data_IF_747322685943
#
_entry.id   IF_747322685943
#
_cell.length_a   1.000
_cell.length_b   1.000
_cell.length_c   1.000
_cell.angle_alpha   90.00
_cell.angle_beta   90.00
_cell.angle_gamma   90.00
#
_symmetry.space_group_name_H-M   'P 1'
#
loop_
_entity.id
_entity.type
_entity.pdbx_description
1 polymer ?
#
# COMPACT_ATOMS: atom_id res chain seq x y z
N UNK A 1 4.49 4.66 -21.08
CA UNK A 1 5.51 5.26 -21.72
C UNK A 1 6.97 4.43 -21.90
N UNK A 2 6.94 3.79 -23.44
CA UNK A 2 8.05 3.21 -23.92
C UNK A 2 9.24 3.51 -23.94
N UNK A 3 10.06 3.27 -23.11
CA UNK A 3 11.57 3.86 -23.34
C UNK A 3 12.02 3.39 -24.24
N UNK A 4 12.49 4.04 -25.56
CA UNK A 4 13.43 3.08 -26.89
C UNK A 4 14.43 2.74 -25.87
N UNK A 5 14.77 1.56 -26.15
CA UNK A 5 16.23 1.07 -25.45
C UNK A 5 16.95 1.41 -27.16
N UNK A 6 17.95 2.31 -27.02
CA UNK A 6 18.87 2.39 -28.43
C UNK A 6 20.47 0.91 -27.88
N UNK A 7 20.40 0.32 -27.31
CA UNK A 7 21.08 -0.39 -26.75
C UNK A 7 21.04 -2.11 -27.30
N UNK A 8 22.57 -2.95 -27.59
CA UNK A 8 22.05 -4.13 -27.61
C UNK A 8 21.26 -5.02 -26.69
N UNK A 9 21.05 -6.46 -26.96
CA UNK A 9 20.12 -7.59 -26.39
C UNK A 9 21.13 -7.96 -24.57
N UNK A 10 21.77 -7.94 -24.54
CA UNK A 10 22.99 -7.56 -23.55
C UNK A 10 22.92 -6.51 -23.00
N UNK A 11 23.10 -5.37 -23.16
CA UNK A 11 23.53 -4.14 -21.90
C UNK A 11 21.71 -4.12 -21.80
N UNK A 12 20.54 -4.46 -22.42
CA UNK A 12 18.93 -4.34 -22.07
C UNK A 12 18.99 -5.25 -21.00
N UNK A 13 19.52 -6.59 -20.93
CA UNK A 13 19.51 -7.68 -19.78
C UNK A 13 20.43 -7.06 -18.79
N UNK A 14 21.63 -6.57 -18.72
CA UNK A 14 22.32 -5.95 -17.91
C UNK A 14 21.58 -4.65 -17.00
N UNK A 15 20.95 -3.73 -17.61
CA UNK A 15 19.80 -2.96 -17.03
C UNK A 15 19.00 -3.25 -16.39
N UNK A 16 17.96 -4.29 -16.65
CA UNK A 16 16.87 -4.87 -16.31
C UNK A 16 17.56 -5.58 -15.26
N UNK A 17 18.89 -6.31 -15.07
CA UNK A 17 19.40 -7.13 -13.59
C UNK A 17 19.74 -6.26 -12.78
N UNK A 18 20.21 -4.40 -13.21
CA UNK A 18 20.24 -3.70 -12.15
C UNK A 18 19.18 -2.86 -11.55
N UNK A 19 18.05 -3.17 -12.58
CA UNK A 19 17.11 -2.02 -12.08
C UNK A 19 16.35 -2.84 -11.32
N UNK A 20 16.52 -4.47 -11.15
CA UNK A 20 15.60 -5.37 -10.46
C UNK A 20 16.61 -5.74 -8.58
N UNK A 21 17.76 -4.88 -8.94
CA UNK A 21 18.59 -4.69 -7.46
C UNK A 21 18.45 -3.27 -6.72
N UNK A 22 17.69 -2.30 -7.33
CA UNK A 22 17.16 -1.36 -6.70
C UNK A 22 15.82 -1.01 -5.77
N UNK A 23 16.68 -1.05 -4.67
CA UNK A 23 15.15 -0.96 -3.81
C UNK A 23 15.05 0.34 -3.97
N UNK A 24 13.61 0.50 -3.53
CA UNK A 24 13.11 1.91 -3.16
C UNK A 24 12.55 1.97 -2.38
N UNK A 25 12.78 2.96 -1.45
CA UNK A 25 11.60 2.88 -0.38
C UNK A 25 10.74 3.31 -0.68
N UNK A 26 9.28 2.69 -0.35
CA UNK A 26 8.07 2.96 -0.62
C UNK A 26 7.73 2.22 -1.77
N UNK A 27 8.28 1.34 -2.58
CA UNK A 27 7.78 0.98 -4.23
C UNK A 27 8.26 -0.97 -3.27
N UNK A 28 7.07 -1.83 -3.59
CA UNK A 28 7.09 -2.79 -3.33
C UNK A 28 8.33 -3.09 -1.61
N UNK A 29 8.24 -2.19 -0.79
CA UNK A 29 9.39 -1.74 0.28
C UNK A 29 8.62 -3.48 1.16
N UNK A 30 8.99 -4.34 1.16
CA UNK A 30 8.59 -5.34 1.94
C UNK A 30 10.06 -5.46 3.45
N UNK A 31 9.57 -5.08 4.47
CA UNK A 31 10.03 -5.30 5.44
C UNK A 31 9.50 -5.96 6.36
N UNK A 32 10.61 -7.01 7.61
CA UNK A 32 10.28 -8.18 8.57
C UNK A 32 10.39 -7.13 10.05
N UNK A 33 9.78 -7.87 10.78
CA UNK A 33 10.01 -7.38 12.29
C UNK A 33 10.30 -5.69 12.64
N UNK A 34 9.11 -5.27 12.15
CA UNK A 34 9.01 -3.69 12.32
C UNK A 34 8.46 -3.28 13.21
N UNK A 35 9.74 -2.76 14.26
CA UNK A 35 9.04 -2.34 15.50
C UNK A 35 9.16 -0.82 15.85
N UNK A 36 7.62 -0.99 16.00
CA UNK A 36 6.78 0.52 16.47
C UNK A 36 7.44 1.04 18.27
N UNK A 37 8.03 1.78 18.55
CA UNK A 37 8.78 2.13 19.85
C UNK A 37 7.33 2.76 20.96
N UNK A 38 6.98 3.78 20.57
CA UNK A 38 5.80 3.79 21.00
C UNK A 38 4.73 3.09 21.56
N UNK A 39 4.69 1.77 21.25
CA UNK A 39 3.48 0.86 21.77
C UNK A 39 4.73 -0.88 21.89
N UNK A 40 6.14 -0.38 21.84
CA UNK A 40 7.02 -1.47 22.24
C UNK A 40 6.62 -2.89 21.78
N UNK A 41 5.89 -2.91 20.69
CA UNK A 41 5.36 -4.19 19.57
C UNK A 41 5.95 -4.31 18.50
N UNK A 42 6.25 -5.31 17.68
CA UNK A 42 6.66 -5.36 16.10
C UNK A 42 5.28 -5.81 15.38
N UNK A 43 5.67 -5.41 14.16
CA UNK A 43 4.66 -5.97 12.59
C UNK A 43 5.78 -6.90 12.42
N UNK A 44 5.58 -8.28 12.25
CA UNK A 44 5.98 -8.97 11.56
C UNK A 44 6.51 -9.02 10.13
N UNK A 45 5.45 -8.87 9.49
CA UNK A 45 6.00 -8.36 8.25
C UNK A 45 5.27 -7.32 7.71
N UNK A 46 5.60 -5.83 7.05
CA UNK A 46 5.11 -4.73 6.49
C UNK A 46 5.67 -4.51 4.99
N UNK A 47 4.55 -4.21 4.28
CA UNK A 47 5.11 -3.85 2.92
C UNK A 47 4.51 -2.14 2.40
N UNK A 48 5.43 -1.53 2.06
CA UNK A 48 4.95 -0.38 1.94
C UNK A 48 5.10 0.52 -0.29
N UNK A 49 3.81 0.41 -0.19
CA UNK A 49 3.84 1.22 -1.91
C UNK A 49 3.38 2.19 -2.18
N UNK A 50 3.94 3.17 -2.14
CA UNK A 50 3.14 4.70 -2.57
C UNK A 50 2.61 4.47 -3.96
N UNK A 51 2.45 3.48 -5.00
CA UNK A 51 1.72 3.48 -6.44
C UNK A 51 0.08 4.02 -6.10
N UNK A 52 0.07 4.63 -6.92
CA UNK A 52 -1.28 5.29 -7.27
C UNK A 52 -1.83 5.40 -8.46
N UNK A 53 -1.49 4.63 -9.43
CA UNK A 53 -2.34 4.29 -10.47
C UNK A 53 -2.31 3.01 -10.80
N UNK A 54 -3.01 2.87 -12.11
CA UNK A 54 -3.19 1.27 -12.78
C UNK A 54 -2.25 0.58 -12.44
N UNK A 55 -0.97 0.67 -12.73
CA UNK A 55 0.11 -0.19 -13.27
C UNK A 55 0.82 -0.44 -12.45
N UNK A 56 0.93 0.11 -11.16
CA UNK A 56 1.56 0.56 -9.55
C UNK A 56 0.45 -0.55 -8.74
N UNK A 57 -1.02 -0.04 -9.15
CA UNK A 57 -1.42 -1.46 -7.97
C UNK A 57 -1.70 -2.80 -8.26
N UNK A 58 -1.75 -2.72 -10.30
CA UNK A 58 -2.06 -4.49 -10.46
C UNK A 58 -0.42 -4.60 -10.20
N UNK A 59 0.60 -4.24 -10.10
CA UNK A 59 2.19 -4.94 -9.60
C UNK A 59 2.32 -4.74 -8.26
N UNK A 60 1.45 -4.62 -7.47
CA UNK A 60 0.96 -4.80 -6.24
C UNK A 60 0.34 -6.03 -5.83
N UNK A 61 -0.75 -5.64 -6.82
CA UNK A 61 -1.62 -7.29 -6.31
C UNK A 61 -0.71 -8.27 -6.65
N UNK A 62 -0.08 -8.58 -8.33
CA UNK A 62 0.67 -9.52 -8.36
C UNK A 62 1.85 -9.90 -7.41
N UNK A 63 2.31 -9.24 -6.69
CA UNK A 63 3.30 -8.83 -6.06
C UNK A 63 3.22 -10.01 -4.31
N UNK A 64 1.61 -9.20 -3.75
CA UNK A 64 0.96 -10.20 -2.66
C UNK A 64 0.77 -11.03 -3.11
N UNK A 65 0.17 -11.71 -4.16
CA UNK A 65 -0.26 -12.96 -4.23
C UNK A 65 1.33 -13.72 -4.30
N UNK A 66 2.29 -13.49 -5.19
CA UNK A 66 3.08 -14.28 -5.76
C UNK A 66 4.04 -14.48 -4.28
N UNK A 67 4.22 -13.41 -3.70
CA UNK A 67 5.08 -13.82 -2.44
C UNK A 67 3.74 -14.05 -0.88
N UNK A 68 2.65 -14.54 -1.48
CA UNK A 68 1.95 -15.63 -0.28
C UNK A 68 2.06 -14.10 0.64
N UNK A 69 0.64 -12.73 0.88
CA UNK A 69 1.28 -12.06 1.83
C UNK A 69 -0.30 -11.61 1.86
N UNK A 70 -1.33 -12.41 1.64
CA UNK A 70 -2.43 -12.94 1.50
C UNK A 70 -3.27 -13.93 2.42
N UNK A 71 -4.43 -13.42 2.85
CA UNK A 71 -4.96 -12.55 3.47
C UNK A 71 -4.32 -11.55 3.96
N UNK A 72 -4.43 -10.17 4.33
CA UNK A 72 -3.22 -9.38 4.35
C UNK A 72 -4.09 -8.12 5.58
N UNK A 73 -3.66 -7.66 6.25
CA UNK A 73 -4.51 -5.88 6.85
C UNK A 73 -3.60 -4.96 5.72
N UNK A 74 -4.82 -4.09 5.42
CA UNK A 74 -4.23 -3.01 4.26
C UNK A 74 -4.79 -1.92 4.79
N UNK A 75 -3.95 -0.94 4.59
CA UNK A 75 -3.93 0.65 5.51
C UNK A 75 -3.70 1.17 3.79
N UNK A 76 -5.29 1.53 3.33
CA UNK A 76 -5.40 2.64 2.46
C UNK A 76 -5.87 4.05 2.22
N UNK A 77 -4.75 4.80 1.55
CA UNK A 77 -5.34 6.14 2.02
C UNK A 77 -4.56 7.03 0.44
N UNK A 78 -5.42 7.53 -0.70
CA UNK A 78 -5.51 8.05 -1.51
C UNK A 78 -5.61 9.93 -1.44
N UNK A 79 -5.06 10.69 -2.41
CA UNK A 79 -5.58 11.84 -3.04
C UNK A 79 -6.83 11.63 -3.89
N UNK A 80 -7.94 13.19 -3.70
CA UNK A 80 -8.69 12.72 -4.26
C UNK A 80 -8.98 13.22 -5.97
N UNK A 81 -7.78 13.93 -6.25
CA UNK A 81 -7.50 14.24 -7.76
C UNK A 81 -7.18 12.79 -8.24
N UNK A 82 -6.62 11.92 -7.69
CA UNK A 82 -6.35 10.51 -7.85
C UNK A 82 -7.59 9.37 -8.61
N UNK A 83 -8.17 9.85 -7.62
CA UNK A 83 -9.80 8.92 -7.44
C UNK A 83 -10.32 9.11 -9.48
N UNK A 84 -9.98 8.44 -9.98
CA UNK A 84 -10.75 8.20 -11.84
C UNK A 84 -11.09 6.96 -11.74
N UNK A 85 -11.98 6.65 -13.02
CA UNK A 85 -12.61 5.24 -13.04
C UNK A 85 -11.42 4.30 -13.55
N UNK A 86 -10.45 4.19 -14.06
CA UNK A 86 -9.24 3.39 -14.48
C UNK A 86 -9.00 2.53 -12.72
N UNK A 87 -8.83 3.45 -11.90
CA UNK A 87 -8.29 2.89 -10.53
C UNK A 87 -9.58 1.97 -10.14
N UNK A 88 -11.16 2.29 -10.33
CA UNK A 88 -11.63 1.39 -9.40
C UNK A 88 -11.38 -0.14 -9.33
N UNK A 89 -11.46 -0.78 -10.44
CA UNK A 89 -11.46 -2.23 -10.72
C UNK A 89 -10.20 -2.61 -9.97
N UNK A 90 -8.65 -1.95 -10.07
CA UNK A 90 -7.63 -2.78 -9.21
C UNK A 90 -7.14 -2.26 -7.67
N UNK A 91 -8.23 -0.94 -7.75
CA UNK A 91 -8.31 -0.84 -6.11
C UNK A 91 -9.47 -2.00 -5.39
N UNK A 92 -10.56 -2.55 -6.02
CA UNK A 92 -11.82 -2.97 -5.49
C UNK A 92 -10.80 -4.70 -5.41
N UNK A 93 -9.68 -5.32 -6.60
CA UNK A 93 -9.16 -6.14 -6.29
C UNK A 93 -8.03 -6.33 -5.46
N UNK A 94 -7.57 -4.85 -5.15
CA UNK A 94 -6.31 -4.79 -4.06
C UNK A 94 -7.10 -4.97 -2.63
N UNK A 95 -8.85 -4.45 -2.43
CA UNK A 95 -9.04 -4.26 -1.51
C UNK A 95 -9.44 -6.08 -0.83
N UNK A 96 -10.10 -6.75 -2.17
CA UNK A 96 -10.24 -8.06 -1.53
C UNK A 96 -9.58 -8.95 -1.41
N UNK A 97 -7.62 -8.32 -1.05
CA UNK A 97 -6.79 -9.36 -1.01
C UNK A 97 -6.77 -8.89 0.92
N UNK A 98 -7.64 -8.12 0.93
CA UNK A 98 -7.57 -7.55 2.70
C UNK A 98 -8.27 -8.75 3.49
N UNK A 99 -8.36 -9.27 4.91
CA UNK A 99 -9.33 -9.56 5.68
C UNK A 99 -9.64 -8.32 6.47
N UNK A 100 -9.00 -7.32 6.90
CA UNK A 100 -8.79 -6.15 7.52
C UNK A 100 -8.66 -5.09 6.71
N UNK A 101 -9.91 -4.07 6.06
CA UNK A 101 -9.50 -2.87 5.24
C UNK A 101 -9.70 -1.70 6.55
N UNK A 102 -8.39 -0.63 6.18
CA UNK A 102 -8.62 0.29 7.13
C UNK A 102 -8.25 1.56 6.09
N UNK A 103 -9.33 2.08 5.87
CA UNK A 103 -9.15 3.69 5.07
C UNK A 103 -8.66 5.00 5.90
N UNK A 104 -8.03 5.44 5.78
CA UNK A 104 -7.08 6.85 6.39
C UNK A 104 -6.90 8.28 5.43
N UNK A 105 -6.71 9.05 5.67
CA UNK A 105 -6.52 10.40 5.20
C UNK A 105 -4.96 10.08 4.87
N UNK A 106 -4.50 11.23 3.81
CA UNK A 106 -3.13 11.59 3.39
C UNK A 106 -2.67 12.29 4.09
N UNK A 107 -1.68 12.89 4.45
CA UNK A 107 -1.29 13.80 5.20
C UNK A 107 -1.12 14.99 3.94
N UNK A 108 -1.51 15.57 2.93
CA UNK A 108 -2.43 16.53 2.59
C UNK A 108 -3.70 17.12 2.09
N UNK A 109 -3.94 18.22 1.87
CA UNK A 109 -4.72 19.01 1.29
C UNK A 109 -5.59 18.37 0.21
N UNK A 110 -5.16 17.87 -0.66
CA UNK A 110 -6.17 16.80 -1.79
C UNK A 110 -6.31 15.25 -1.41
N UNK A 111 -6.30 15.02 0.25
CA UNK A 111 -6.72 13.90 0.59
C UNK A 111 -8.05 13.43 0.54
N UNK A 112 -8.14 12.74 -0.28
CA UNK A 112 -9.63 11.36 -0.08
C UNK A 112 -10.17 11.65 1.70
N UNK A 113 -11.43 11.54 1.63
CA UNK A 113 -11.66 11.35 2.90
C UNK A 113 -12.05 9.46 3.14
N UNK A 114 -11.61 8.79 4.23
CA UNK A 114 -11.84 7.35 4.30
C UNK A 114 -13.28 6.80 3.43
N UNK A 115 -14.38 7.78 4.10
CA UNK A 115 -15.97 7.25 3.44
C UNK A 115 -15.77 7.90 1.94
N UNK A 116 -14.97 8.75 1.04
CA UNK A 116 -15.16 8.68 -0.23
C UNK A 116 -14.41 7.90 -0.87
N UNK A 117 -13.09 7.39 -0.48
CA UNK A 117 -12.49 6.37 -0.82
C UNK A 117 -13.22 4.99 -1.27
N UNK A 118 -13.39 4.65 0.19
CA UNK A 118 -14.63 3.63 0.15
C UNK A 118 -15.77 3.82 -0.38
N UNK A 119 -16.55 5.04 -1.04
CA UNK A 119 -17.74 4.70 -1.80
C UNK A 119 -17.46 4.84 -3.30
N UNK A 120 -15.68 5.36 -3.32
CA UNK A 120 -15.05 5.41 -4.77
C UNK A 120 -14.99 3.96 -5.14
N UNK A 121 -14.49 2.79 -4.43
CA UNK A 121 -14.42 1.25 -4.57
C UNK A 121 -15.88 0.68 -4.42
N UNK A 122 -16.64 1.15 -4.15
CA UNK A 122 -17.98 0.61 -4.10
C UNK A 122 -18.81 0.41 -5.18
N UNK A 123 -18.54 2.06 -5.78
CA UNK A 123 -19.26 2.19 -7.56
C UNK A 123 -18.89 0.79 -8.44
N UNK A 124 -18.23 0.21 -7.89
CA UNK A 124 -17.44 -1.31 -8.70
C UNK A 124 -18.44 -2.38 -8.58
N UNK A 125 -19.11 -2.16 -7.23
CA UNK A 125 -20.32 -3.42 -7.04
C UNK A 125 -19.90 -3.99 -5.66
N UNK A 126 -20.53 -4.74 -4.80
CA UNK A 126 -19.81 -5.23 -3.91
C UNK A 126 -18.50 -6.32 -3.62
N UNK A 127 -17.71 -6.44 -2.74
CA UNK A 127 -16.73 -7.45 -2.36
C UNK A 127 -17.40 -8.63 -2.72
N UNK A 128 -16.21 -9.36 -3.63
CA UNK A 128 -16.46 -11.22 -3.17
C UNK A 128 -16.94 -11.75 -1.34
N UNK A 129 -15.73 -10.89 -1.15
CA UNK A 129 -15.42 -11.34 0.27
C UNK A 129 -15.41 -10.16 0.88
N UNK A 130 -16.67 -9.99 2.53
CA UNK A 130 -16.72 -8.90 2.80
C UNK A 130 -15.49 -8.98 3.90
N UNK A 131 -14.36 -7.97 3.43
CA UNK A 131 -13.78 -7.77 4.79
C UNK A 131 -13.86 -6.45 6.02
N UNK A 132 -13.11 -6.80 6.95
CA UNK A 132 -13.24 -6.13 7.76
C UNK A 132 -13.05 -4.63 8.10
N UNK A 133 -13.79 -3.32 7.78
CA UNK A 133 -14.15 -2.51 7.13
C UNK A 133 -13.51 -1.20 7.98
N UNK A 134 -12.93 -0.25 8.37
CA UNK A 134 -12.24 0.72 9.50
C UNK A 134 -12.28 1.51 8.50
N UNK A 135 -12.44 2.98 9.35
CA UNK A 135 -12.12 4.41 8.93
C UNK A 135 -11.10 4.86 10.25
N UNK A 136 -10.26 5.80 9.67
CA UNK A 136 -9.19 5.99 11.19
C UNK A 136 -9.03 7.37 10.81
N UNK A 137 -9.01 8.19 11.75
CA UNK A 137 -8.42 9.40 11.16
C UNK A 137 -7.35 10.42 11.04
N UNK A 138 -6.48 9.60 11.21
CA UNK A 138 -4.74 9.65 11.12
C UNK A 138 -4.14 8.37 10.43
N UNK A 139 -3.35 8.14 9.85
CA UNK A 139 -2.32 7.36 10.02
C UNK A 139 -1.78 6.83 10.98
N UNK A 140 -1.52 7.70 11.97
CA UNK A 140 -1.39 6.79 13.47
C UNK A 140 -2.31 6.06 14.11
N UNK A 141 -3.51 5.72 13.97
CA UNK A 141 -4.83 5.31 14.23
C UNK A 141 -4.88 4.50 13.32
N UNK A 142 -4.50 4.60 12.45
CA UNK A 142 -4.51 3.55 11.29
C UNK A 142 -3.58 1.77 11.47
N UNK A 143 -2.41 2.53 12.38
CA UNK A 143 -1.19 2.07 12.94
C UNK A 143 -1.49 1.16 14.04
N UNK A 144 -2.03 2.03 14.69
CA UNK A 144 -2.96 1.29 16.29
C UNK A 144 -3.73 0.24 15.81
N UNK A 145 -5.04 0.64 14.70
CA UNK A 145 -5.75 -0.84 14.65
C UNK A 145 -5.39 -1.80 14.04
N UNK A 146 -4.48 -2.07 13.03
CA UNK A 146 -3.35 -2.73 12.64
C UNK A 146 -2.73 -3.46 13.49
N UNK A 147 -2.54 -3.36 14.71
CA UNK A 147 -1.83 -3.83 15.72
C UNK A 147 -2.90 -4.93 16.38
N UNK A 148 -3.81 -4.42 16.55
CA UNK A 148 -5.13 -5.22 17.27
C UNK A 148 -5.61 -6.09 15.95
N UNK A 149 -4.99 -6.39 14.86
CA UNK A 149 -5.65 -7.77 13.86
C UNK A 149 -4.37 -8.72 14.23
N UNK A 150 -5.02 -9.67 14.16
CA UNK A 150 -3.89 -10.94 14.07
C UNK A 150 -2.45 -10.47 13.80
N UNK A 151 -1.55 -11.45 13.47
CA UNK A 151 0.01 -11.31 13.10
C UNK A 151 0.04 -11.35 11.99
N UNK A 152 -1.13 -11.22 10.91
CA UNK A 152 -1.38 -10.84 9.49
C UNK A 152 -0.15 -9.74 8.73
N UNK A 153 0.35 -9.87 7.53
CA UNK A 153 1.29 -9.28 7.03
C UNK A 153 0.12 -7.72 6.76
N UNK A 154 1.37 -6.25 7.30
CA UNK A 154 0.19 -5.19 7.14
C UNK A 154 1.07 -4.72 5.77
N UNK A 155 -0.37 -4.10 4.62
CA UNK A 155 0.10 -3.53 3.30
C UNK A 155 -0.28 -2.23 3.89
N UNK A 156 0.62 -0.98 3.37
CA UNK A 156 0.15 0.71 3.24
C UNK A 156 0.47 0.88 1.91
N UNK A 157 -0.82 1.23 1.10
CA UNK A 157 -0.84 1.14 -0.14
C UNK A 157 -1.62 3.08 -0.11
N UNK A 158 -1.25 3.31 -2.01
CA UNK A 158 -1.82 4.24 -2.01
C UNK A 158 -1.50 5.57 -2.14
N UNK A 159 -0.68 6.10 -1.59
CA UNK A 159 0.01 7.27 -1.51
C UNK A 159 1.52 7.58 -0.70
N UNK A 160 2.29 7.77 -1.68
CA UNK A 160 3.88 8.25 -1.01
C UNK A 160 3.87 8.97 0.27
N UNK A 161 2.84 9.96 0.10
CA UNK A 161 2.67 10.85 1.26
C UNK A 161 2.07 9.96 2.64
N UNK A 162 1.38 8.91 2.80
CA UNK A 162 0.81 8.20 3.41
C UNK A 162 2.46 7.30 3.94
N UNK A 163 2.68 6.87 3.05
CA UNK A 163 3.92 5.45 3.42
C UNK A 163 5.09 6.61 3.49
N UNK A 164 5.16 7.69 3.59
CA UNK A 164 5.91 8.94 3.88
C UNK A 164 5.85 8.81 5.74
N UNK A 165 4.45 9.54 6.15
CA UNK A 165 4.29 9.39 7.47
C UNK A 165 3.93 8.22 8.02
N UNK A 166 3.74 6.81 8.16
CA UNK A 166 3.76 6.20 8.61
C UNK A 166 5.20 5.57 8.54
N UNK A 167 6.31 5.29 7.95
CA UNK A 167 7.93 5.08 7.92
C UNK A 167 8.26 6.43 9.02
N UNK A 168 7.88 7.65 8.97
CA UNK A 168 8.35 8.74 9.93
C UNK A 168 7.91 8.20 11.47
N UNK A 169 6.47 7.84 11.52
CA UNK A 169 5.72 7.34 12.89
C UNK A 169 6.51 5.93 13.33
N UNK A 170 6.94 5.46 12.40
CA UNK A 170 7.93 3.81 13.02
C UNK A 170 8.88 4.57 13.11
N UNK A 171 9.23 5.44 12.53
CA UNK A 171 10.98 5.96 12.76
C UNK A 171 11.65 6.92 14.14
N UNK A 172 10.61 7.52 14.54
CA UNK A 172 10.52 8.34 15.57
C UNK A 172 10.65 7.64 16.58
N UNK A 173 10.92 6.20 16.82
CA UNK A 173 11.73 5.40 17.39
C UNK A 173 12.78 4.78 17.31
N UNK A 174 13.35 5.47 16.47
CA UNK A 174 15.18 5.31 16.29
C UNK A 174 15.85 6.49 16.46
N UNK A 175 15.95 7.09 17.35
CA UNK A 175 16.52 8.45 17.94
C UNK A 175 17.30 8.34 19.44
#
# INVERSE_FOLDING_TARGET
>A
MQVLFKGNSSEKQKWLACAKKVKMRGRLDLQQNVFWRKHGKYFKTMLFDGGHNFDALTALIEFLTTNKLVPCTLILGMAADKLDSTLQTPLKELCEKAENLIFTPVPSQRSATPEALENFINECGNFEHSPKIKHSSSAEEALESALLTDEKPVVVAGSFYLVGELIQILGNGNA
#
